data_IF_649634726034
#
_entry.id   IF_649634726034
#
_cell.length_a   1.000
_cell.length_b   1.000
_cell.length_c   1.000
_cell.angle_alpha   90.00
_cell.angle_beta   90.00
_cell.angle_gamma   90.00
#
_symmetry.space_group_name_H-M   'P 1'
#
loop_
_entity.id
_entity.type
_entity.pdbx_description
1 polymer ?
#
# COMPACT_ATOMS: atom_id res chain seq x y z
N UNK A 1 13.50 34.20 -42.60
CA UNK A 1 12.55 33.91 -41.64
C UNK A 1 12.77 32.76 -40.70
N UNK A 2 13.06 32.27 -39.56
CA UNK A 2 13.48 31.18 -39.23
C UNK A 2 11.83 30.77 -38.33
N UNK A 3 11.70 29.74 -38.58
CA UNK A 3 10.79 28.66 -38.77
C UNK A 3 10.69 27.81 -37.43
N UNK A 4 10.67 28.89 -35.80
CA UNK A 4 10.69 27.92 -34.84
C UNK A 4 9.67 27.50 -34.22
N UNK A 5 10.02 25.66 -34.67
CA UNK A 5 9.28 25.04 -34.24
C UNK A 5 9.53 24.48 -32.98
N UNK A 6 8.27 25.09 -32.31
CA UNK A 6 8.14 24.59 -30.19
C UNK A 6 7.99 23.13 -30.59
N UNK A 7 8.90 22.50 -29.99
CA UNK A 7 8.68 21.16 -29.11
C UNK A 7 7.27 20.50 -28.59
N UNK A 8 6.29 20.30 -28.49
CA UNK A 8 5.05 20.08 -27.40
C UNK A 8 5.82 18.75 -26.84
N UNK A 9 6.07 19.13 -25.84
CA UNK A 9 6.53 17.89 -24.33
C UNK A 9 5.07 17.55 -24.38
N UNK A 10 4.69 16.37 -24.84
CA UNK A 10 4.07 15.38 -24.56
C UNK A 10 4.34 14.88 -22.74
N UNK A 11 3.14 15.17 -21.82
CA UNK A 11 3.64 14.88 -20.19
C UNK A 11 3.23 13.80 -20.20
N UNK A 12 3.96 12.57 -19.99
CA UNK A 12 3.73 11.14 -19.36
C UNK A 12 2.99 10.98 -18.89
N UNK A 13 1.69 9.59 -18.71
CA UNK A 13 0.87 10.21 -17.55
C UNK A 13 1.34 9.60 -16.46
N UNK A 14 1.38 10.30 -15.06
CA UNK A 14 2.25 10.37 -13.83
C UNK A 14 0.84 8.72 -13.99
N UNK A 15 2.31 7.60 -13.37
CA UNK A 15 1.55 6.52 -12.74
C UNK A 15 0.66 6.56 -11.37
N UNK A 16 -0.17 6.02 -11.93
CA UNK A 16 -1.63 6.06 -10.76
C UNK A 16 -0.51 5.04 -9.23
N UNK A 17 0.48 5.93 -8.82
CA UNK A 17 1.03 5.41 -7.23
C UNK A 17 -0.12 4.90 -6.79
N UNK A 18 0.00 2.89 -6.87
CA UNK A 18 -1.19 2.46 -5.64
C UNK A 18 -0.26 2.75 -4.72
N UNK A 19 -1.46 3.44 -3.74
CA UNK A 19 -0.75 3.73 -2.34
C UNK A 19 -0.60 2.44 -1.45
N UNK A 20 0.89 1.72 -1.29
CA UNK A 20 1.37 1.14 -0.31
C UNK A 20 0.67 0.88 0.93
N UNK A 21 0.49 -0.35 1.69
CA UNK A 21 0.57 -1.19 2.62
C UNK A 21 -1.46 -1.02 2.46
N UNK A 22 -1.78 -1.72 1.51
CA UNK A 22 -3.73 -2.61 0.99
C UNK A 22 -3.37 -3.67 2.20
N UNK A 23 -2.13 -4.44 1.83
CA UNK A 23 -1.89 -5.92 2.47
C UNK A 23 -0.87 -6.22 3.27
N UNK A 24 -1.20 -6.76 4.16
CA UNK A 24 -0.35 -7.18 5.29
C UNK A 24 -0.12 -8.29 5.32
N UNK A 25 1.65 -9.02 5.38
CA UNK A 25 1.48 -10.69 5.40
C UNK A 25 1.46 -10.99 7.04
N UNK A 26 1.25 -12.41 6.82
CA UNK A 26 1.14 -13.03 8.32
C UNK A 26 2.28 -13.13 8.36
N UNK A 27 3.59 -13.21 9.20
CA UNK A 27 4.65 -13.67 9.56
C UNK A 27 4.64 -15.49 10.02
N UNK A 28 3.67 -16.10 10.28
CA UNK A 28 3.76 -17.62 10.46
C UNK A 28 2.55 -17.94 9.52
N UNK A 29 1.85 -17.85 8.93
CA UNK A 29 0.93 -18.49 7.74
C UNK A 29 1.51 -18.08 5.75
N UNK A 30 2.08 -16.84 6.16
CA UNK A 30 2.44 -16.30 4.67
C UNK A 30 1.44 -15.33 4.18
N UNK A 31 -0.35 -15.47 4.61
CA UNK A 31 -0.80 -15.05 3.86
C UNK A 31 -1.38 -13.57 4.13
N UNK A 32 -1.59 -13.07 3.02
CA UNK A 32 -1.96 -11.71 2.68
C UNK A 32 -3.45 -11.36 3.16
N UNK A 33 -3.81 -10.60 4.23
CA UNK A 33 -4.56 -9.98 4.82
C UNK A 33 -4.71 -8.74 4.70
N UNK A 34 -5.65 -8.01 4.00
CA UNK A 34 -6.38 -6.35 3.91
C UNK A 34 -5.87 -5.39 5.47
N UNK A 35 -5.39 -4.62 5.07
CA UNK A 35 -4.82 -3.79 6.10
C UNK A 35 -6.09 -3.00 7.19
N UNK A 36 -7.11 -2.53 6.32
CA UNK A 36 -8.38 -2.56 7.11
C UNK A 36 -9.28 -3.62 7.88
N UNK A 37 -8.99 -5.02 7.56
CA UNK A 37 -9.33 -6.08 7.89
C UNK A 37 -8.73 -6.41 9.40
N UNK A 38 -7.86 -6.51 9.10
CA UNK A 38 -6.67 -6.66 10.05
C UNK A 38 -6.77 -5.79 11.38
N UNK A 39 -7.08 -4.52 11.52
CA UNK A 39 -6.86 -3.31 11.84
C UNK A 39 -8.48 -3.58 12.68
N UNK A 40 -9.64 -3.43 11.89
CA UNK A 40 -11.41 -4.10 12.52
C UNK A 40 -11.00 -5.61 13.59
N UNK A 41 -9.77 -5.76 12.95
CA UNK A 41 -9.56 -7.43 14.02
C UNK A 41 -8.68 -6.79 15.32
N UNK A 42 -8.38 -5.72 15.39
CA UNK A 42 -7.46 -5.50 16.48
C UNK A 42 -5.89 -5.77 16.27
N UNK A 43 -5.81 -6.24 14.99
CA UNK A 43 -4.07 -6.78 14.49
C UNK A 43 -4.03 -7.95 14.68
N UNK A 44 -5.15 -8.74 14.83
CA UNK A 44 -4.98 -10.03 14.69
C UNK A 44 -5.65 -11.03 13.52
N UNK A 45 -4.56 -11.60 13.16
CA UNK A 45 -4.87 -12.85 11.64
C UNK A 45 -6.17 -13.37 11.54
N UNK A 46 -7.15 -13.69 10.80
CA UNK A 46 -8.12 -14.23 11.35
C UNK A 46 -7.99 -15.75 11.18
N UNK A 47 -7.03 -16.34 10.28
CA UNK A 47 -6.48 -17.53 10.06
C UNK A 47 -5.70 -18.58 11.27
N UNK A 48 -4.63 -17.64 11.66
CA UNK A 48 -3.69 -17.66 12.42
C UNK A 48 -3.55 -17.53 13.84
N UNK A 49 -4.81 -16.73 14.45
CA UNK A 49 -4.94 -16.39 15.60
C UNK A 49 -3.73 -15.59 16.07
N UNK A 50 -2.80 -15.29 15.13
CA UNK A 50 -1.67 -14.51 15.36
C UNK A 50 -1.68 -13.20 15.71
N UNK A 51 -1.03 -12.31 16.66
CA UNK A 51 -1.08 -11.11 16.97
C UNK A 51 -0.03 -10.37 16.98
N UNK A 52 -0.16 -9.29 16.12
CA UNK A 52 1.06 -7.94 15.50
C UNK A 52 0.85 -7.43 16.94
N UNK A 53 2.47 -7.11 16.58
CA UNK A 53 3.00 -6.41 18.02
C UNK A 53 1.81 -4.89 17.87
N UNK A 54 1.36 -4.61 18.58
CA UNK A 54 0.88 -3.11 18.48
C UNK A 54 2.19 -1.83 18.95
N UNK A 55 2.26 -1.15 18.42
CA UNK A 55 2.89 -0.02 18.92
C UNK A 55 2.52 0.93 20.16
N UNK A 56 3.14 1.34 20.73
CA UNK A 56 2.26 2.22 21.81
C UNK A 56 1.70 3.05 21.78
N UNK A 57 1.82 3.85 20.48
CA UNK A 57 0.61 4.95 19.96
C UNK A 57 -0.75 4.32 19.28
N UNK A 58 -0.90 2.82 19.22
CA UNK A 58 -1.44 2.22 18.88
C UNK A 58 -2.55 0.99 19.66
N UNK A 59 -1.76 0.95 21.05
CA UNK A 59 -2.12 0.23 22.02
C UNK A 59 -3.81 1.28 22.51
#
# INVERSE_FOLDING_TARGET
MAVFRKRTHTPTPKKRDIPAGLWTKCPQTGEMVYTKDLEANWNVFPISGYHERLSTKRR
#
